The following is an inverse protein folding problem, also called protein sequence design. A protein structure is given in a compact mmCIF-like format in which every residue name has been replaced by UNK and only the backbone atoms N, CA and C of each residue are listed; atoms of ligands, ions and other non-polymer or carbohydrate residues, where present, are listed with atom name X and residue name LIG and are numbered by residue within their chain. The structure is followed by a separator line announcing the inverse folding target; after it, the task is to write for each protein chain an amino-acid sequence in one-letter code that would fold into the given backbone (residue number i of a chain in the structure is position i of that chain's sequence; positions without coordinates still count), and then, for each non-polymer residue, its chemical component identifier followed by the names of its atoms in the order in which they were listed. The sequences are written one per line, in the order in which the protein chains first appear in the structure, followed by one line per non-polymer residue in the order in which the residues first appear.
data_IF_038259932508
#
_entry.id   IF_038259932508
#
_cell.length_a   1.000
_cell.length_b   1.000
_cell.length_c   1.000
_cell.angle_alpha   90.00
_cell.angle_beta   90.00
_cell.angle_gamma   90.00
#
_symmetry.space_group_name_H-M   'P 1'
#
loop_
_entity.id
_entity.type
_entity.pdbx_description
1 polymer ?
#
# COMPACT_ATOMS: atom_id res chain seq x y z
N UNK A 1 0.75 -0.02 -14.24
CA UNK A 1 0.34 1.60 -14.01
C UNK A 1 -0.43 0.83 -13.33
N UNK A 2 -0.59 0.94 -11.83
CA UNK A 2 -2.06 1.00 -10.94
C UNK A 2 -3.29 1.96 -11.71
N UNK A 3 -4.13 1.14 -12.49
CA UNK A 3 -5.58 1.67 -13.04
C UNK A 3 -5.61 2.14 -11.99
N UNK A 4 -6.05 3.63 -11.93
CA UNK A 4 -6.77 4.77 -11.25
C UNK A 4 -8.21 4.66 -11.52
N UNK A 5 -8.28 4.31 -12.57
CA UNK A 5 -9.56 4.75 -13.78
C UNK A 5 -10.58 3.48 -12.57
N UNK A 6 -10.00 2.28 -12.74
CA UNK A 6 -10.49 0.66 -12.19
C UNK A 6 -9.94 1.09 -11.02
N UNK A 7 -10.92 1.38 -9.92
CA UNK A 7 -10.14 1.58 -8.51
C UNK A 7 -10.05 -0.04 -7.91
N UNK A 8 -8.90 -0.43 -8.07
CA UNK A 8 -8.32 -1.72 -8.11
C UNK A 8 -8.32 -2.52 -6.83
N UNK A 9 -9.27 -3.09 -6.49
CA UNK A 9 -9.76 -3.74 -5.48
C UNK A 9 -8.69 -5.18 -4.93
N UNK A 10 -7.57 -4.23 -4.34
CA UNK A 10 -6.34 -5.65 -4.07
C UNK A 10 -6.91 -6.18 -2.73
N UNK A 11 -7.36 -7.20 -2.88
CA UNK A 11 -7.69 -7.91 -1.86
C UNK A 11 -5.82 -9.26 -1.34
N UNK A 12 -5.32 -7.69 -0.63
CA UNK A 12 -4.05 -8.17 -0.41
C UNK A 12 -3.84 -8.90 1.22
N UNK A 13 -2.75 -9.70 1.13
CA UNK A 13 -2.91 -10.42 2.02
C UNK A 13 -1.31 -10.05 2.52
N UNK A 14 -1.32 -9.94 3.79
CA UNK A 14 -0.12 -9.92 4.81
C UNK A 14 0.90 -10.89 4.22
N UNK A 15 2.20 -10.48 4.56
CA UNK A 15 3.32 -10.88 4.16
C UNK A 15 4.48 -10.18 5.30
N UNK A 16 5.52 -11.29 5.67
CA UNK A 16 6.20 -10.81 6.47
C UNK A 16 7.38 -9.87 5.53
N UNK A 17 8.33 -8.97 5.96
CA UNK A 17 8.58 -7.71 5.84
C UNK A 17 9.92 -8.31 4.85
N UNK A 18 10.52 -9.62 5.33
CA UNK A 18 11.29 -10.34 4.61
C UNK A 18 11.41 -11.42 3.59
N UNK A 19 10.24 -11.48 3.08
CA UNK A 19 9.48 -11.99 2.05
C UNK A 19 8.88 -10.97 1.13
N UNK A 20 9.00 -9.80 1.00
CA UNK A 20 8.57 -9.00 0.18
C UNK A 20 9.76 -8.68 -1.49
N UNK A 21 9.44 -8.49 -2.21
CA UNK A 21 10.67 -8.46 -3.57
C UNK A 21 11.63 -7.19 -3.48
N UNK A 22 12.76 -8.19 -3.02
CA UNK A 22 14.59 -7.29 -2.80
C UNK A 22 14.21 -6.63 -3.75
N UNK A 23 13.50 -5.65 -4.85
CA UNK A 23 13.11 -4.71 -5.80
C UNK A 23 13.13 -3.58 -4.57
N UNK A 24 12.04 -3.29 -3.58
CA UNK A 24 11.64 -3.01 -2.78
C UNK A 24 12.91 -2.41 -1.59
N UNK A 25 13.15 -3.26 -1.16
CA UNK A 25 14.62 -2.31 -0.54
C UNK A 25 15.28 -1.83 -0.62
N UNK A 26 15.62 -1.85 -2.24
CA UNK A 26 16.69 -1.13 -3.19
C UNK A 26 16.03 0.34 -3.64
N UNK A 27 14.70 -0.02 -3.19
CA UNK A 27 14.12 1.38 -3.55
C UNK A 27 14.05 2.49 -2.45
N UNK A 28 14.32 2.22 -1.23
CA UNK A 28 14.26 2.83 0.00
C UNK A 28 15.02 3.73 0.21
N UNK A 29 14.66 5.15 0.27
CA UNK A 29 15.80 6.06 0.50
C UNK A 29 16.49 6.47 2.12
N UNK A 30 17.22 6.84 2.38
CA UNK A 30 17.71 7.10 4.43
C UNK A 30 16.41 8.02 4.70
N UNK A 31 16.43 7.19 5.90
CA UNK A 31 15.50 6.96 6.77
C UNK A 31 14.07 6.39 6.34
N UNK A 32 13.97 5.74 5.46
CA UNK A 32 12.61 4.85 4.89
C UNK A 32 12.93 3.88 5.26
N UNK A 33 11.77 3.36 5.96
CA UNK A 33 11.53 1.52 6.19
C UNK A 33 10.45 1.05 5.90
N UNK A 34 10.41 -0.44 5.90
CA UNK A 34 8.92 -1.33 5.62
C UNK A 34 8.00 -1.20 6.48
N UNK A 35 6.96 -0.34 7.13
CA UNK A 35 6.01 -0.33 7.58
C UNK A 35 5.13 -2.04 7.61
N UNK A 36 4.41 -2.05 6.76
CA UNK A 36 3.87 -3.54 6.42
C UNK A 36 4.28 -4.09 4.72
N UNK A 37 4.38 -5.14 4.87
CA UNK A 37 3.89 -5.98 3.14
C UNK A 37 2.60 -6.71 2.65
N UNK A 38 2.37 -6.48 2.07
CA UNK A 38 1.01 -7.17 1.37
C UNK A 38 1.11 -7.97 0.11
N UNK A 39 0.64 -9.16 -0.39
CA UNK A 39 0.36 -9.43 -1.85
C UNK A 39 -0.89 -9.80 -2.20
N UNK A 40 -1.06 -9.79 -3.49
CA UNK A 40 -1.86 -10.76 -4.31
C UNK A 40 -1.43 -11.99 -4.67
N UNK A 41 -2.03 -12.45 -5.62
CA UNK A 41 -1.58 -13.64 -6.81
C UNK A 41 -0.11 -13.76 -7.20
N UNK A 42 0.35 -12.14 -7.65
CA UNK A 42 1.40 -11.79 -8.59
C UNK A 42 1.75 -10.53 -8.08
N UNK A 43 0.97 -9.43 -7.48
CA UNK A 43 1.39 -7.85 -7.17
C UNK A 43 1.85 -8.04 -5.86
N UNK A 44 2.62 -6.94 -5.41
CA UNK A 44 2.81 -7.16 -4.14
C UNK A 44 2.74 -5.43 -3.28
N UNK A 45 2.62 -4.86 -2.56
CA UNK A 45 1.91 -3.65 -2.09
C UNK A 45 3.22 -3.62 -0.55
N UNK A 46 3.81 -2.70 -0.56
CA UNK A 46 4.20 -2.34 0.53
C UNK A 46 3.89 -0.71 1.21
N UNK A 47 3.71 -0.73 2.27
CA UNK A 47 3.56 0.42 2.89
C UNK A 47 5.06 0.76 3.92
N UNK A 48 5.59 1.53 3.24
CA UNK A 48 6.45 2.31 4.12
C UNK A 48 6.32 3.73 5.30
N UNK A 49 7.56 3.95 5.78
CA UNK A 49 6.99 5.25 6.61
C UNK A 49 7.16 6.57 5.91
N UNK A 50 6.91 6.54 4.25
CA UNK A 50 7.02 7.66 3.35
C UNK A 50 6.06 7.69 2.42
N UNK A 51 5.94 6.18 2.17
CA UNK A 51 4.68 6.00 0.68
C UNK A 51 4.12 4.37 0.67
N UNK A 52 3.20 4.48 0.19
CA UNK A 52 2.85 3.18 -0.76
C UNK A 52 3.79 3.05 -1.82
N UNK A 53 3.96 1.67 -1.58
CA UNK A 53 5.30 1.33 -2.91
C UNK A 53 3.83 -0.03 -3.58
N UNK A 54 3.77 0.07 -4.94
CA UNK A 54 3.09 -1.19 -5.30
C UNK A 54 3.93 -1.73 -6.63
N UNK A 55 3.96 -3.37 -6.82
CA UNK A 55 4.67 -3.68 -7.58
C UNK A 55 3.78 -4.45 -8.72
N UNK A 56 3.41 -4.03 -10.14
CA UNK A 56 2.37 -4.70 -10.83
C UNK A 56 3.33 -5.51 -11.56
N UNK A 57 3.22 -6.97 -11.42
CA UNK A 57 3.77 -7.54 -12.66
C UNK A 57 2.87 -8.08 -13.53
N UNK A 58 3.92 -7.85 -14.70
CA UNK A 58 3.05 -7.88 -15.91
C UNK A 58 3.33 -9.11 -16.83
N UNK A 59 2.59 -9.33 -17.71
CA UNK A 59 2.65 -10.04 -19.19
C UNK A 59 3.10 -12.01 -18.61
N UNK A 60 2.78 -12.49 -19.04
CA UNK A 60 3.25 -14.60 -19.28
C UNK A 60 4.10 -14.44 -18.36
N UNK A 61 5.37 -14.09 -18.30
CA UNK A 61 6.36 -14.37 -17.91
C UNK A 61 7.10 -13.35 -16.77
N UNK A 62 6.12 -12.84 -16.15
CA UNK A 62 6.48 -11.76 -15.26
C UNK A 62 7.41 -10.83 -15.10
N UNK A 63 8.36 -10.81 -16.52
CA UNK A 63 9.66 -10.21 -16.33
C UNK A 63 9.69 -8.55 -16.42
N UNK A 64 7.88 -7.93 -16.66
CA UNK A 64 8.11 -6.63 -17.03
C UNK A 64 7.48 -6.33 -15.42
N UNK A 65 8.35 -5.58 -14.62
CA UNK A 65 6.95 -5.19 -13.53
C UNK A 65 7.14 -3.64 -13.57
N UNK A 66 6.10 -2.65 -12.81
CA UNK A 66 5.65 -1.26 -13.11
C UNK A 66 5.43 -1.34 -11.38
N UNK A 67 6.30 -0.36 -11.14
CA UNK A 67 6.64 0.25 -9.85
C UNK A 67 5.65 1.62 -9.65
N UNK A 68 5.14 1.78 -8.78
CA UNK A 68 4.31 3.13 -8.48
C UNK A 68 4.38 3.42 -6.88
N UNK A 69 4.84 4.70 -7.10
CA UNK A 69 4.96 5.07 -5.97
C UNK A 69 3.82 6.15 -5.74
N UNK A 70 3.48 6.38 -4.29
CA UNK A 70 2.21 7.01 -3.86
C UNK A 70 3.05 8.26 -2.42
N UNK A 71 3.26 8.58 -2.36
CA UNK A 71 3.80 9.91 -1.48
C UNK A 71 2.81 9.47 -0.20
N UNK A 72 3.38 9.76 0.83
CA UNK A 72 2.10 10.56 1.92
C UNK A 72 1.84 11.76 1.97
N UNK A 73 2.99 12.72 1.38
CA UNK A 73 3.37 13.98 1.38
C UNK A 73 1.86 14.33 0.18
N UNK A 74 1.60 13.65 -0.71
CA UNK A 74 1.01 14.37 -1.59
C UNK A 74 -0.65 14.03 -1.50
N UNK A 75 -0.90 13.22 0.07
CA UNK A 75 -2.21 12.72 -0.18
C UNK A 75 -3.00 13.92 0.95
N UNK A 76 -3.97 14.22 -0.04
CA UNK A 76 -5.09 15.50 0.83
C UNK A 76 -6.25 14.53 1.76
N UNK A 77 -6.69 13.40 1.83
CA UNK A 77 -7.32 13.07 2.63
C UNK A 77 -7.57 11.95 2.64
N UNK A 78 -7.10 10.80 3.97
CA UNK A 78 -6.91 9.06 3.66
C UNK A 78 -8.33 8.48 5.04
N UNK A 79 -8.78 7.43 4.60
CA UNK A 79 -10.11 6.81 5.30
C UNK A 79 -9.47 5.76 5.64
N UNK A 80 -9.84 5.06 6.82
CA UNK A 80 -9.12 3.97 7.31
C UNK A 80 -10.77 3.65 7.98
N UNK A 81 -11.16 1.68 7.49
CA UNK A 81 -12.33 1.18 7.95
C UNK A 81 -11.45 0.12 8.92
N UNK A 82 -11.97 -0.14 10.19
CA UNK A 82 -11.60 -1.45 10.55
C UNK A 82 -12.50 -1.94 10.44
N UNK A 83 -12.07 -3.76 10.72
CA UNK A 83 -12.99 -4.76 10.31
C UNK A 83 -14.35 -4.76 11.51
N UNK A 84 -15.52 -5.31 10.74
CA UNK A 84 -16.33 -5.72 11.66
C UNK A 84 -16.52 -6.94 12.66
N UNK A 85 -16.92 -7.26 13.86
CA UNK A 85 -16.70 -8.45 14.20
C UNK A 85 -17.29 -9.98 13.49
N UNK A 86 -17.00 -9.83 12.49
CA UNK A 86 -17.58 -11.04 11.32
C UNK A 86 -16.37 -11.42 10.56
N UNK A 87 -15.70 -10.06 9.74
CA UNK A 87 -14.78 -10.40 8.93
C UNK A 87 -13.49 -9.41 9.01
N UNK A 88 -12.25 -9.89 9.34
CA UNK A 88 -11.09 -9.34 9.53
C UNK A 88 -10.10 -8.79 8.69
N UNK A 89 -11.42 -7.94 7.35
CA UNK A 89 -10.64 -6.97 6.05
C UNK A 89 -10.67 -5.77 6.93
N UNK A 90 -9.48 -5.26 6.43
CA UNK A 90 -9.55 -3.78 7.29
C UNK A 90 -9.23 -3.15 5.53
N UNK A 91 -9.75 -1.60 5.21
CA UNK A 91 -9.86 -1.08 4.49
C UNK A 91 -8.99 0.28 4.56
N UNK A 92 -8.35 0.66 3.38
CA UNK A 92 -7.73 1.92 3.72
C UNK A 92 -8.08 2.37 2.47
N UNK A 93 -8.35 3.87 2.06
CA UNK A 93 -8.86 5.16 1.14
C UNK A 93 -7.48 5.83 1.03
N UNK A 94 -6.81 6.28 -0.06
CA UNK A 94 -5.94 7.18 -0.17
C UNK A 94 -6.44 8.11 -1.39
N UNK A 95 -6.64 9.33 -0.66
CA UNK A 95 -7.23 10.17 -2.07
C UNK A 95 -5.88 11.28 -2.28
N UNK A 96 -5.53 11.54 -3.52
CA UNK A 96 -4.30 12.36 -4.40
C UNK A 96 -5.31 13.15 -5.70
N UNK A 97 -4.93 14.81 -4.81
CA UNK A 97 -6.24 15.76 -6.06
C UNK A 97 -5.34 15.24 -7.70
N UNK A 98 -4.14 14.65 -8.27
CA UNK A 98 -4.38 14.64 -9.41
C UNK A 98 -4.52 13.50 -9.75
N UNK A 99 -4.60 12.29 -8.99
CA UNK A 99 -4.22 10.66 -9.21
C UNK A 99 -5.91 9.86 -8.89
N UNK A 100 -6.75 10.65 -8.16
CA UNK A 100 -7.82 10.25 -7.37
C UNK A 100 -7.72 9.37 -6.30
N UNK A 101 -8.64 8.98 -6.14
CA UNK A 101 -8.85 7.64 -5.08
C UNK A 101 -8.16 6.09 -5.56
N UNK A 102 -7.23 5.72 -4.30
CA UNK A 102 -6.65 4.64 -4.04
C UNK A 102 -7.26 3.81 -3.24
N UNK A 103 -8.07 2.39 -3.02
CA UNK A 103 -8.20 1.92 -1.87
C UNK A 103 -7.17 0.47 -2.21
N UNK A 104 -7.38 0.04 -0.90
CA UNK A 104 -6.50 -1.42 -0.52
C UNK A 104 -7.32 -1.96 0.52
N UNK A 105 -7.69 -3.26 0.42
CA UNK A 105 -8.88 -4.03 0.42
C UNK A 105 -7.56 -5.06 1.42
N UNK A 106 -7.51 -4.92 3.06
CA UNK A 106 -6.41 -5.94 3.66
C UNK A 106 -6.94 -6.93 4.22
N UNK A 107 -6.81 -8.53 4.08
CA UNK A 107 -7.21 -9.37 4.57
C UNK A 107 -6.44 -9.50 6.00
N UNK A 108 -6.99 -9.57 7.44
CA UNK A 108 -6.52 -10.70 8.42
C UNK A 108 -5.93 -8.94 9.20
N UNK A 109 -4.38 -9.50 10.10
CA UNK A 109 -4.22 -8.30 10.75
C UNK A 109 -3.62 -7.53 10.06
N UNK A 110 -3.78 -6.13 10.49
CA UNK A 110 -2.87 -4.59 10.38
C UNK A 110 -2.82 -3.96 11.31
N UNK A 111 -1.94 -3.17 12.28
CA UNK A 111 -1.62 -2.15 12.88
C UNK A 111 -1.94 -0.97 12.35
N UNK A 112 -3.36 -1.22 12.47
CA UNK A 112 -4.48 0.52 11.84
C UNK A 112 -3.72 1.28 12.76
N UNK A 113 -3.69 1.29 14.03
CA UNK A 113 -3.48 2.32 14.96
C UNK A 113 -2.08 3.21 14.62
N UNK A 114 -1.09 2.18 14.58
CA UNK A 114 0.28 3.16 14.43
C UNK A 114 0.22 3.41 12.89
N UNK A 115 -0.78 2.43 11.74
CA UNK A 115 -0.65 3.11 10.83
C UNK A 115 -0.91 4.50 10.55
N UNK A 116 -2.15 3.98 11.06
CA UNK A 116 -3.24 5.89 11.24
C UNK A 116 -2.33 6.82 11.67
N UNK A 117 -1.76 6.63 12.67
CA UNK A 117 -0.40 8.19 13.30
C UNK A 117 0.73 8.20 12.33
N UNK A 118 1.46 7.21 11.84
CA UNK A 118 2.42 7.71 10.66
C UNK A 118 1.95 8.39 9.57
N UNK A 119 0.75 7.69 9.47
CA UNK A 119 -0.26 8.56 8.13
C UNK A 119 -0.24 10.46 8.32
N UNK A 120 -0.97 10.29 9.46
CA UNK A 120 -1.26 11.63 9.97
C UNK A 120 0.09 12.42 10.12
N UNK A 121 1.25 12.34 10.41
CA UNK A 121 2.19 12.91 10.84
C UNK A 121 2.88 13.33 9.56
N UNK A 122 2.04 12.47 8.41
CA UNK A 122 2.62 13.06 6.98
C UNK A 122 1.75 14.24 6.13
N UNK A 123 0.75 14.14 6.71
CA UNK A 123 -0.42 14.44 6.50
C UNK A 123 -1.22 16.13 7.06
N UNK A 124 -0.63 16.21 8.29
CA UNK A 124 -1.51 16.85 9.20
C UNK A 124 -0.64 18.09 9.31
N UNK A 125 0.86 17.68 9.44
CA UNK A 125 2.04 18.25 10.15
C UNK A 125 3.05 19.00 8.81
#
# INVERSE_FOLDING_TARGET
MIDFENSSIFKLKPIEISKVRDDFHKFLIDGESIFAGFKTVRDQVVFTNKRVIAANVQGITGSKVDYTSLPYSKINAFSIETSGTLDLDCEIELFLSEVGRVRFEIRGSFDLVSFNKMISEHVLA
#
